data_IF_347719583390
#
_entry.id   IF_347719583390
#
_cell.length_a   1.000
_cell.length_b   1.000
_cell.length_c   1.000
_cell.angle_alpha   90.00
_cell.angle_beta   90.00
_cell.angle_gamma   90.00
#
_symmetry.space_group_name_H-M   'P 1'
#
loop_
_entity.id
_entity.type
_entity.pdbx_description
1 polymer ?
#
# COMPACT_ATOMS: atom_id res chain seq x y z
N UNK A 1 17.86 5.41 -17.07
CA UNK A 1 16.77 5.47 -16.59
C UNK A 1 15.56 4.69 -15.91
N UNK A 2 15.58 4.87 -14.83
CA UNK A 2 15.21 3.24 -13.68
C UNK A 2 13.57 2.95 -13.80
N UNK A 3 12.84 4.05 -14.64
CA UNK A 3 11.63 4.31 -14.56
C UNK A 3 11.12 3.28 -15.76
N UNK A 4 12.39 3.02 -16.64
CA UNK A 4 12.06 2.37 -18.09
C UNK A 4 12.02 1.17 -17.39
N UNK A 5 12.65 0.56 -16.65
CA UNK A 5 12.54 -0.60 -15.88
C UNK A 5 11.70 -1.19 -15.27
N UNK A 6 10.98 -0.37 -14.48
CA UNK A 6 9.68 -0.19 -14.01
C UNK A 6 8.49 -0.50 -14.73
N UNK A 7 8.06 -0.51 -15.91
CA UNK A 7 7.49 -0.64 -16.74
C UNK A 7 7.92 -1.48 -17.39
N UNK A 8 8.62 -2.85 -17.35
CA UNK A 8 8.24 -4.09 -18.08
C UNK A 8 7.49 -5.06 -17.48
N UNK A 9 6.93 -5.58 -18.31
CA UNK A 9 5.66 -6.80 -18.02
C UNK A 9 5.52 -7.34 -16.93
N UNK A 10 7.19 -7.95 -16.44
CA UNK A 10 8.08 -9.09 -16.08
C UNK A 10 8.32 -8.62 -14.21
N UNK A 11 8.20 -7.08 -14.51
CA UNK A 11 8.50 -5.76 -12.90
C UNK A 11 7.22 -5.58 -12.49
N UNK A 12 7.44 -6.05 -11.30
CA UNK A 12 6.20 -5.41 -10.14
C UNK A 12 6.95 -5.05 -8.48
N UNK A 13 6.45 -3.72 -8.69
CA UNK A 13 6.42 -2.99 -7.31
C UNK A 13 5.92 -3.99 -6.10
N UNK A 14 6.84 -4.50 -5.60
CA UNK A 14 6.18 -5.26 -4.39
C UNK A 14 6.55 -5.10 -3.02
N UNK A 15 7.33 -5.15 -2.60
CA UNK A 15 8.44 -4.54 -1.28
C UNK A 15 8.94 -3.57 -1.30
N UNK A 16 8.93 -2.51 -0.30
CA UNK A 16 9.86 -1.95 0.17
C UNK A 16 10.06 -2.09 1.51
N UNK A 17 11.59 -1.61 1.50
CA UNK A 17 12.15 -1.72 3.02
C UNK A 17 11.38 -1.36 4.37
N UNK A 18 10.16 -0.97 4.01
CA UNK A 18 9.30 -0.47 5.51
C UNK A 18 9.58 -1.47 6.33
N UNK A 19 9.34 -1.08 8.04
CA UNK A 19 10.53 -1.29 9.21
C UNK A 19 11.88 -1.93 8.94
N UNK A 20 12.93 -1.68 7.76
CA UNK A 20 14.45 -2.20 8.19
C UNK A 20 14.58 -0.62 8.19
N UNK A 21 15.80 -0.50 9.25
CA UNK A 21 16.15 0.53 9.30
C UNK A 21 15.87 1.89 9.90
N UNK A 22 14.49 2.03 10.10
CA UNK A 22 13.56 3.13 10.82
C UNK A 22 13.82 3.90 11.83
N UNK A 23 14.83 4.11 12.19
CA UNK A 23 16.03 5.75 12.48
C UNK A 23 16.60 6.09 11.77
N UNK A 24 16.93 5.31 10.41
CA UNK A 24 17.65 6.51 9.64
C UNK A 24 16.39 6.81 8.30
N UNK A 25 15.31 5.85 7.65
CA UNK A 25 14.99 6.34 7.00
C UNK A 25 13.76 5.88 6.44
N UNK A 26 12.72 6.05 5.58
CA UNK A 26 11.43 5.23 5.74
C UNK A 26 10.84 5.11 4.49
N UNK A 27 10.24 3.81 4.26
CA UNK A 27 9.75 3.20 2.72
C UNK A 27 8.37 3.09 2.61
N UNK A 28 7.35 3.70 3.85
CA UNK A 28 5.78 2.96 3.79
C UNK A 28 5.17 3.61 3.53
N UNK A 29 5.64 4.28 2.53
CA UNK A 29 4.67 5.45 1.30
C UNK A 29 4.95 5.02 0.15
N UNK A 30 5.79 4.03 -0.07
CA UNK A 30 6.10 3.30 -2.01
C UNK A 30 4.77 3.75 -2.40
N UNK A 31 3.65 3.16 -2.28
CA UNK A 31 2.26 2.66 -2.64
C UNK A 31 1.44 3.97 -3.37
N UNK A 32 1.62 5.11 -2.17
CA UNK A 32 1.09 6.62 -2.09
C UNK A 32 2.30 7.07 -3.35
N UNK A 33 3.33 7.22 -3.42
CA UNK A 33 4.71 7.57 -4.42
C UNK A 33 4.14 7.17 -5.88
N UNK A 34 3.85 5.62 -5.95
CA UNK A 34 3.64 5.36 -7.31
C UNK A 34 2.21 5.75 -7.65
N UNK A 35 1.51 5.72 -6.94
CA UNK A 35 -0.04 6.82 -7.40
C UNK A 35 -0.05 7.96 -7.83
N UNK A 36 0.50 8.76 -6.31
CA UNK A 36 0.59 10.00 -6.89
C UNK A 36 1.67 10.91 -7.54
N UNK A 37 2.93 10.23 -7.21
CA UNK A 37 4.37 11.15 -8.10
C UNK A 37 4.03 10.25 -9.32
N UNK A 38 4.53 8.91 -9.56
CA UNK A 38 4.68 8.29 -10.83
C UNK A 38 3.73 8.11 -11.62
N UNK A 39 2.78 8.05 -10.89
CA UNK A 39 1.32 8.01 -12.29
C UNK A 39 0.43 8.97 -12.61
N UNK A 40 0.19 10.12 -11.34
CA UNK A 40 -0.55 11.23 -11.58
C UNK A 40 0.16 12.29 -12.49
N UNK A 41 1.80 12.43 -11.76
CA UNK A 41 2.69 13.89 -12.26
C UNK A 41 3.20 13.41 -13.37
N UNK A 42 3.60 12.62 -12.87
CA UNK A 42 5.21 11.55 -14.08
C UNK A 42 4.31 10.69 -15.05
N UNK A 43 3.19 10.47 -15.19
CA UNK A 43 2.30 9.59 -16.19
C UNK A 43 3.10 8.39 -16.38
N UNK A 44 4.30 8.06 -15.98
CA UNK A 44 4.83 6.67 -16.13
C UNK A 44 3.79 5.41 -16.31
N UNK A 45 2.83 5.21 -15.25
CA UNK A 45 1.75 4.30 -15.43
C UNK A 45 0.42 5.48 -16.16
N UNK A 46 -0.35 4.52 -16.30
CA UNK A 46 -1.86 4.96 -16.22
C UNK A 46 -2.43 4.24 -15.18
N UNK A 47 -3.51 5.32 -14.29
CA UNK A 47 -3.95 4.58 -13.13
C UNK A 47 -4.50 3.33 -13.18
N UNK A 48 -5.21 2.73 -13.74
CA UNK A 48 -5.65 1.17 -13.98
C UNK A 48 -4.30 0.04 -14.05
N UNK A 49 -3.13 0.78 -15.03
CA UNK A 49 -1.80 0.34 -14.71
C UNK A 49 -1.15 -0.39 -13.16
N UNK A 50 -0.86 1.33 -12.86
CA UNK A 50 -0.18 0.99 -11.89
C UNK A 50 -1.34 0.80 -10.30
N UNK A 51 -2.72 0.81 -10.21
CA UNK A 51 -3.32 -0.24 -9.23
C UNK A 51 -3.35 -1.77 -9.53
N UNK A 52 -3.64 -1.82 -10.70
CA UNK A 52 -3.20 -3.48 -10.78
C UNK A 52 -1.63 -4.07 -10.82
N UNK A 53 -0.88 -3.28 -11.04
CA UNK A 53 0.42 -3.71 -10.57
C UNK A 53 0.64 -4.08 -9.24
N UNK A 54 0.31 -3.03 -8.50
CA UNK A 54 0.42 -3.26 -6.79
C UNK A 54 -0.88 -4.23 -5.78
N UNK A 55 -1.87 -4.52 -6.72
CA UNK A 55 -2.92 -5.02 -6.49
C UNK A 55 -3.08 -6.70 -6.98
N UNK A 56 -4.10 -6.81 -8.38
CA UNK A 56 -4.01 -8.04 -8.52
C UNK A 56 -2.80 -8.88 -9.11
N UNK A 57 -1.92 -8.20 -9.74
CA UNK A 57 -0.87 -8.63 -10.09
C UNK A 57 0.18 -8.65 -9.31
N UNK A 58 0.28 -8.48 -8.04
CA UNK A 58 1.01 -9.40 -6.77
C UNK A 58 0.62 -9.71 -6.50
N UNK A 59 -0.67 -9.80 -6.05
CA UNK A 59 -1.38 -11.14 -5.20
C UNK A 59 -1.27 -12.49 -6.42
N UNK A 60 -1.15 -12.13 -7.48
CA UNK A 60 -1.28 -13.28 -8.24
C UNK A 60 0.05 -14.27 -8.67
N UNK A 61 1.39 -12.93 -8.56
CA UNK A 61 2.79 -13.57 -8.53
C UNK A 61 2.74 -14.38 -7.12
N UNK A 62 2.31 -13.96 -6.13
CA UNK A 62 2.59 -14.52 -4.40
C UNK A 62 1.23 -15.56 -4.29
N UNK A 63 0.38 -15.84 -5.20
CA UNK A 63 -0.36 -17.01 -4.92
C UNK A 63 -1.35 -16.49 -4.19
N UNK A 64 -2.21 -15.67 -3.32
CA UNK A 64 -3.44 -15.23 -3.12
C UNK A 64 -4.45 -15.63 -3.65
N UNK A 65 -5.50 -16.05 -2.86
CA UNK A 65 -6.57 -16.53 -3.60
C UNK A 65 -7.62 -15.20 -3.14
N UNK A 66 -8.21 -15.08 -4.07
CA UNK A 66 -9.38 -14.24 -4.09
C UNK A 66 -9.18 -12.90 -3.22
N UNK A 67 -8.56 -12.29 -3.67
CA UNK A 67 -7.50 -11.31 -3.25
C UNK A 67 -6.93 -10.36 -4.57
N UNK A 68 -7.62 -8.76 -4.39
CA UNK A 68 -6.13 -7.93 -5.40
C UNK A 68 -6.78 -7.50 -6.02
N UNK A 69 -8.46 -8.18 -6.55
CA UNK A 69 -9.25 -7.60 -7.13
C UNK A 69 -10.70 -7.27 -6.66
N UNK A 70 -11.65 -6.25 -7.08
CA UNK A 70 -12.69 -6.50 -6.63
C UNK A 70 -13.86 -7.05 -7.42
N UNK A 71 -13.91 -8.31 -7.11
CA UNK A 71 -15.30 -9.46 -7.46
C UNK A 71 -15.84 -9.71 -6.17
N UNK A 72 -17.21 -10.11 -6.86
CA UNK A 72 -18.24 -10.83 -6.13
C UNK A 72 -17.80 -12.14 -5.47
N UNK A 73 -18.18 -11.88 -4.37
CA UNK A 73 -17.49 -13.62 -3.11
C UNK A 73 -15.73 -13.62 -2.85
N UNK A 74 -15.36 -12.39 -3.51
CA UNK A 74 -13.55 -12.29 -2.96
C UNK A 74 -13.88 -11.58 -1.51
N UNK A 75 -12.25 -11.86 -1.57
CA UNK A 75 -12.21 -10.68 0.43
C UNK A 75 -12.07 -9.35 -0.26
N UNK A 76 -13.30 -8.74 0.89
CA UNK A 76 -13.54 -6.70 0.95
C UNK A 76 -12.35 -6.29 1.54
N UNK A 77 -11.09 -6.12 1.00
CA UNK A 77 -10.03 -5.45 1.31
C UNK A 77 -9.45 -4.18 0.48
N UNK A 78 -10.22 -3.50 0.45
CA UNK A 78 -10.04 -2.24 -0.46
C UNK A 78 -9.28 -0.89 0.96
N UNK A 79 -9.25 0.35 -0.16
CA UNK A 79 -8.75 1.67 0.18
C UNK A 79 -9.86 2.49 -0.41
N UNK A 80 -10.46 3.68 0.05
CA UNK A 80 -10.90 4.02 -0.46
C UNK A 80 -10.60 5.59 -1.04
N UNK A 81 -9.59 5.96 -2.02
CA UNK A 81 -9.22 6.52 -2.11
C UNK A 81 -9.37 8.22 -2.82
N UNK A 82 -9.53 9.34 -2.06
CA UNK A 82 -9.66 11.14 -2.70
C UNK A 82 -7.88 10.76 -3.62
N UNK A 83 -8.06 10.20 -4.92
CA UNK A 83 -7.22 10.66 -6.24
C UNK A 83 -6.49 11.70 -6.05
N UNK A 84 -7.05 12.99 -6.56
CA UNK A 84 -6.49 14.09 -6.67
C UNK A 84 -6.15 14.85 -5.22
N UNK A 85 -6.33 14.58 -4.43
CA UNK A 85 -5.58 15.18 -2.95
C UNK A 85 -4.43 13.94 -2.54
N UNK A 86 -4.35 12.49 -3.13
CA UNK A 86 -3.68 11.97 -2.64
C UNK A 86 -2.01 11.81 -2.24
N UNK A 87 -1.42 12.02 -1.74
CA UNK A 87 -0.03 12.63 -1.24
C UNK A 87 0.97 12.04 -0.38
N UNK A 88 1.92 11.75 -0.41
CA UNK A 88 2.64 11.69 1.35
C UNK A 88 3.02 13.16 2.20
N UNK A 89 2.79 12.44 3.54
CA UNK A 89 3.63 13.56 4.04
C UNK A 89 4.98 13.50 4.65
N UNK A 90 5.72 14.71 5.20
CA UNK A 90 7.06 14.64 5.35
C UNK A 90 7.33 13.92 6.36
N UNK A 91 8.00 13.00 6.30
CA UNK A 91 8.52 12.43 7.59
C UNK A 91 8.44 12.52 8.70
N UNK A 92 8.10 12.37 10.05
CA UNK A 92 8.01 12.70 11.57
C UNK A 92 9.19 11.39 12.49
N UNK A 93 9.82 12.35 13.28
CA UNK A 93 10.78 11.21 13.53
C UNK A 93 9.89 11.52 15.04
N UNK A 94 9.68 10.23 15.51
CA UNK A 94 8.93 9.93 16.99
C UNK A 94 9.60 8.88 17.75
N UNK A 95 9.59 9.23 19.20
CA UNK A 95 9.86 7.84 20.03
C UNK A 95 8.76 7.59 20.85
N UNK A 96 8.48 6.65 19.94
CA UNK A 96 7.35 5.42 20.38
C UNK A 96 7.58 4.01 20.74
N UNK A 97 8.67 3.65 20.33
CA UNK A 97 9.24 2.25 20.77
C UNK A 97 9.60 2.53 22.53
N UNK A 98 9.65 1.18 22.94
CA UNK A 98 9.68 0.58 24.22
C UNK A 98 11.25 1.69 24.51
N UNK A 99 11.42 1.96 25.52
CA UNK A 99 12.66 2.89 26.55
C UNK A 99 12.73 4.24 25.20
N UNK A 100 11.69 4.81 24.83
CA UNK A 100 12.04 6.12 23.93
C UNK A 100 12.59 5.77 22.82
N UNK A 101 12.90 4.63 22.92
CA UNK A 101 13.69 4.58 20.83
C UNK A 101 12.99 5.28 19.89
N UNK A 102 13.41 5.62 18.90
CA UNK A 102 13.11 6.49 17.82
C UNK A 102 12.87 5.85 16.72
N UNK A 103 11.94 6.59 15.73
CA UNK A 103 11.84 5.68 14.30
C UNK A 103 10.99 6.92 13.60
N UNK A 104 11.04 7.04 12.26
CA UNK A 104 10.55 7.80 11.26
C UNK A 104 9.30 7.33 10.51
N UNK A 105 8.08 7.96 10.89
CA UNK A 105 6.98 7.84 10.48
C UNK A 105 6.95 8.91 9.19
N UNK A 106 5.88 8.10 8.17
CA UNK A 106 5.55 9.22 7.43
C UNK A 106 4.05 8.35 6.84
N UNK A 107 2.93 9.57 6.83
CA UNK A 107 1.52 9.38 7.00
C UNK A 107 1.05 10.08 5.65
N UNK A 108 0.74 9.21 4.45
CA UNK A 108 -0.36 9.52 3.68
C UNK A 108 -1.49 10.47 3.82
N UNK A 109 -1.96 11.51 2.76
CA UNK A 109 -3.34 12.21 2.75
C UNK A 109 -4.05 11.02 1.42
N UNK A 110 -5.33 11.78 1.88
CA UNK A 110 -6.05 10.70 0.56
C UNK A 110 -6.65 9.66 0.65
N UNK A 111 -6.32 9.00 2.09
CA UNK A 111 -7.37 8.26 2.55
C UNK A 111 -8.16 8.50 2.92
N UNK A 112 -9.26 8.03 2.79
CA UNK A 112 -10.64 8.11 3.70
C UNK A 112 -11.08 7.21 4.29
N UNK A 113 -11.10 5.90 3.64
CA UNK A 113 -11.20 4.43 3.98
C UNK A 113 -9.82 3.23 4.25
N UNK A 114 -9.84 2.47 4.89
CA UNK A 114 -9.43 1.05 4.74
C UNK A 114 -10.24 0.02 5.34
N UNK A 115 -10.73 -0.82 4.68
CA UNK A 115 -11.74 -1.66 4.54
C UNK A 115 -10.35 -3.07 4.61
N UNK A 116 -10.74 -4.25 5.68
CA UNK A 116 -10.02 -5.06 5.41
C UNK A 116 -11.64 -6.54 5.98
N UNK A 117 -11.69 -7.73 5.18
CA UNK A 117 -12.80 -8.09 5.46
C UNK A 117 -13.80 -7.79 5.51
N UNK A 118 -14.12 -6.65 4.91
CA UNK A 118 -15.70 -5.74 4.71
C UNK A 118 -15.50 -5.14 5.61
N UNK A 119 -15.17 -5.00 6.66
CA UNK A 119 -14.78 -3.97 8.16
C UNK A 119 -14.09 -2.62 8.01
N UNK A 120 -14.35 -2.10 8.04
CA UNK A 120 -13.49 -0.22 8.19
C UNK A 120 -12.92 -0.18 9.24
N UNK A 121 -11.71 -0.30 9.17
CA UNK A 121 -10.48 -0.47 10.21
C UNK A 121 -9.73 0.78 10.73
N UNK A 122 -9.67 1.99 9.23
CA UNK A 122 -9.44 3.15 9.45
C UNK A 122 -10.44 3.89 8.61
N UNK A 123 -10.30 5.47 8.86
CA UNK A 123 -11.60 6.17 8.47
C UNK A 123 -10.83 6.99 9.03
N UNK A 124 -10.26 8.50 7.67
CA UNK A 124 -10.40 9.84 8.10
C UNK A 124 -8.54 9.68 8.62
N UNK A 125 -7.94 8.90 8.65
CA UNK A 125 -6.48 8.52 9.02
C UNK A 125 -6.72 7.90 10.94
N UNK A 126 -7.73 7.50 11.03
CA UNK A 126 -7.84 7.29 12.67
C UNK A 126 -8.18 5.81 12.38
N UNK A 127 -7.82 4.90 13.46
CA UNK A 127 -8.26 3.51 13.91
C UNK A 127 -9.79 3.54 14.11
N UNK A 128 -10.58 2.42 13.83
CA UNK A 128 -11.90 1.98 14.28
C UNK A 128 -11.83 1.59 15.56
N UNK A 129 -11.11 0.71 15.52
CA UNK A 129 -11.11 -0.29 16.96
C UNK A 129 -11.54 -1.91 16.44
N UNK A 130 -11.66 -2.06 14.82
CA UNK A 130 -11.99 -3.38 14.39
C UNK A 130 -10.22 -3.85 13.82
N UNK A 131 -10.30 -4.89 14.29
CA UNK A 131 -9.16 -6.12 13.76
C UNK A 131 -9.87 -7.20 12.99
N UNK A 132 -10.45 -7.64 12.25
CA UNK A 132 -10.70 -8.51 11.08
C UNK A 132 -9.41 -8.99 10.58
N UNK A 133 -8.46 -8.70 10.74
CA UNK A 133 -7.10 -9.35 9.68
C UNK A 133 -7.19 -11.08 10.62
N UNK A 134 -6.19 -11.73 9.36
CA UNK A 134 -6.49 -12.59 9.62
C UNK A 134 -4.71 -13.06 8.96
N UNK A 135 -4.31 -13.93 9.19
CA UNK A 135 -2.69 -15.08 8.76
C UNK A 135 -3.42 -15.91 7.80
N UNK A 136 -2.86 -15.42 6.71
CA UNK A 136 -3.16 -16.13 5.17
C UNK A 136 -2.31 -17.38 5.52
N UNK A 137 -2.60 -18.58 5.44
CA UNK A 137 -1.98 -19.79 5.38
C UNK A 137 -2.12 -20.59 3.69
N UNK A 138 -3.17 -20.10 3.24
CA UNK A 138 -3.04 -20.85 1.78
C UNK A 138 -2.93 -19.78 0.70
N UNK A 139 -2.12 -20.56 -0.17
CA UNK A 139 -1.66 -20.07 -1.41
C UNK A 139 -2.14 -21.09 -2.39
N UNK A 140 -2.35 -20.22 -4.12
CA UNK A 140 -2.85 -20.98 -4.80
C UNK A 140 -1.42 -21.24 -5.55
N UNK A 141 -1.05 -22.71 -5.88
CA UNK A 141 0.38 -23.16 -6.43
C UNK A 141 -0.31 -23.08 -8.23
N UNK A 142 0.88 -22.09 -8.23
CA UNK A 142 0.53 -22.06 -9.80
C UNK A 142 1.39 -23.04 -10.59
#
# INVERSE_FOLDING_TARGET
>A
NQWKYMQLPHVVPMLGDAGAHVGFFTDTDSPTVLLSELTREQGVYSLPEAVHRITGKSAAIIGLKERGELREGWHADINVIDYENLSTCHPEYVNDFPHGGGRFVVKGKGYDATIVGGKVIIKNGKHTGHRPGRVIREFVRG
#
